data_IF_158031204188
#
_entry.id   IF_158031204188
#
_cell.length_a   1.000
_cell.length_b   1.000
_cell.length_c   1.000
_cell.angle_alpha   90.00
_cell.angle_beta   90.00
_cell.angle_gamma   90.00
#
_symmetry.space_group_name_H-M   'P 1'
#
loop_
_entity.id
_entity.type
_entity.pdbx_description
1 polymer ?
#
# COMPACT_ATOMS: atom_id res chain seq x y z
N UNK A 1 18.81 -10.67 17.21
CA UNK A 1 17.72 -9.68 16.72
C UNK A 1 17.74 -8.54 17.66
N UNK A 2 17.78 -7.33 16.31
CA UNK A 2 18.85 -5.68 17.16
C UNK A 2 16.96 -5.30 17.41
N UNK A 3 16.95 -4.88 18.66
CA UNK A 3 16.19 -4.09 19.24
C UNK A 3 16.37 -2.94 19.36
N UNK A 4 15.84 -2.23 18.24
CA UNK A 4 15.77 -1.29 17.12
C UNK A 4 14.29 -0.93 16.96
N UNK A 5 13.87 0.17 16.28
CA UNK A 5 12.54 0.81 16.03
C UNK A 5 11.61 -0.15 14.97
N UNK A 6 12.75 -0.80 13.73
CA UNK A 6 12.49 -2.03 13.67
C UNK A 6 10.92 -3.09 13.96
N UNK A 7 12.20 -3.43 15.06
CA UNK A 7 11.53 -4.62 15.92
C UNK A 7 10.46 -4.29 16.74
N UNK A 8 10.91 -2.88 17.19
CA UNK A 8 10.02 -2.33 19.03
C UNK A 8 8.51 -1.91 18.09
N UNK A 9 8.61 -1.33 16.79
CA UNK A 9 7.53 -0.01 16.99
C UNK A 9 7.24 -0.44 15.12
N UNK A 10 7.99 -0.66 14.02
CA UNK A 10 7.20 -0.57 12.67
C UNK A 10 6.70 -2.46 12.28
N UNK A 11 7.59 -3.19 12.99
CA UNK A 11 6.81 -4.64 13.10
C UNK A 11 5.57 -4.89 13.62
N UNK A 12 5.65 -4.75 14.51
CA UNK A 12 4.19 -4.30 15.77
C UNK A 12 2.77 -3.81 14.89
N UNK A 13 3.34 -2.82 14.45
CA UNK A 13 2.32 -1.49 13.77
C UNK A 13 1.97 -2.33 13.06
N UNK A 14 2.65 -2.83 11.70
CA UNK A 14 2.37 -3.49 10.87
C UNK A 14 1.67 -5.00 10.77
N UNK A 15 1.90 -5.87 11.91
CA UNK A 15 0.84 -6.99 12.64
C UNK A 15 -0.29 -6.92 13.16
N UNK A 16 -0.24 -5.47 13.85
CA UNK A 16 -2.18 -4.78 14.09
C UNK A 16 -2.95 -4.33 13.05
N UNK A 17 -2.03 -3.64 12.11
CA UNK A 17 -2.58 -3.38 10.80
C UNK A 17 -3.09 -4.40 9.71
N UNK A 18 -2.65 -5.53 9.57
CA UNK A 18 -2.82 -6.95 8.97
C UNK A 18 -4.00 -7.40 10.14
N UNK A 19 -4.14 -7.43 11.41
CA UNK A 19 -5.30 -8.01 12.42
C UNK A 19 -6.55 -7.49 11.81
N UNK A 20 -6.17 -5.91 11.37
CA UNK A 20 -7.59 -4.87 11.02
C UNK A 20 -8.07 -5.31 9.97
N UNK A 21 -7.51 -6.34 9.35
CA UNK A 21 -7.89 -6.44 7.67
C UNK A 21 -7.36 -5.95 6.53
N UNK A 22 -6.00 -4.84 6.97
CA UNK A 22 -5.58 -4.18 5.96
C UNK A 22 -3.66 -5.02 5.16
N UNK A 23 -4.00 -5.40 4.27
CA UNK A 23 -3.14 -5.87 3.01
C UNK A 23 -1.54 -5.17 3.38
N UNK A 24 -0.94 -6.17 3.98
CA UNK A 24 0.48 -5.47 3.72
C UNK A 24 1.66 -5.69 2.62
N UNK A 25 1.94 -4.44 1.97
CA UNK A 25 2.59 -4.47 0.62
C UNK A 25 4.18 -4.63 1.03
N UNK A 26 4.48 -5.64 0.08
CA UNK A 26 5.89 -5.89 0.16
C UNK A 26 6.90 -4.77 -0.72
N UNK A 27 7.38 -3.92 -0.57
CA UNK A 27 8.37 -2.87 -1.75
C UNK A 27 9.37 -3.49 -2.50
N UNK A 28 9.99 -4.59 -1.61
CA UNK A 28 11.07 -5.79 -2.31
C UNK A 28 11.02 -6.08 -4.13
N UNK A 29 9.98 -6.21 -4.16
CA UNK A 29 8.92 -6.61 -5.86
C UNK A 29 8.48 -5.52 -6.34
N UNK A 30 7.90 -4.73 -5.48
CA UNK A 30 6.88 -3.71 -6.03
C UNK A 30 7.08 -2.45 -7.07
N UNK A 31 6.29 -2.38 -8.40
CA UNK A 31 6.46 -1.10 -8.68
C UNK A 31 5.82 0.04 -8.43
N UNK A 32 6.04 1.16 -8.27
CA UNK A 32 5.55 2.20 -7.45
C UNK A 32 5.85 3.77 -8.14
N UNK A 33 5.44 4.73 -8.08
CA UNK A 33 5.81 6.05 -8.31
C UNK A 33 6.50 6.32 -7.21
N UNK A 34 8.04 6.61 -7.35
CA UNK A 34 8.96 6.88 -6.58
C UNK A 34 8.56 8.37 -6.09
N UNK A 35 8.43 9.58 -6.54
CA UNK A 35 7.95 10.59 -6.84
C UNK A 35 6.88 11.20 -5.76
N UNK A 36 5.85 10.26 -6.23
CA UNK A 36 4.37 11.01 -5.68
C UNK A 36 4.69 9.73 -4.13
N UNK A 37 5.26 8.76 -4.25
CA UNK A 37 5.10 7.85 -2.87
C UNK A 37 4.05 7.09 -2.87
N UNK A 38 3.07 6.82 -4.47
CA UNK A 38 2.14 6.20 -4.98
C UNK A 38 1.71 4.44 -5.59
N UNK A 39 1.42 3.55 -5.32
CA UNK A 39 1.15 2.38 -6.08
C UNK A 39 0.14 2.92 -6.96
N UNK A 40 0.54 3.28 -8.28
CA UNK A 40 -0.34 3.42 -9.60
C UNK A 40 -1.53 2.71 -9.43
N UNK A 41 -1.32 1.56 -9.46
CA UNK A 41 -2.44 0.39 -10.14
C UNK A 41 -3.09 0.04 -8.67
N UNK A 42 -2.81 0.51 -7.61
CA UNK A 42 -3.50 0.22 -6.43
C UNK A 42 -4.94 1.65 -6.63
N UNK A 43 -4.19 2.39 -6.82
CA UNK A 43 -4.74 3.46 -7.15
C UNK A 43 -5.84 3.94 -7.67
N UNK A 44 -5.69 3.89 -9.14
CA UNK A 44 -6.31 3.71 -10.23
C UNK A 44 -7.59 2.61 -9.96
N UNK A 45 -7.24 1.47 -9.82
CA UNK A 45 -8.38 -0.06 -9.81
C UNK A 45 -9.11 1.00 -8.55
N UNK A 46 -8.65 1.24 -7.34
CA UNK A 46 -9.28 1.70 -6.10
C UNK A 46 -10.43 3.14 -6.61
N UNK A 47 -9.43 4.02 -7.44
CA UNK A 47 -10.94 5.18 -7.74
C UNK A 47 -11.71 5.00 -8.92
N UNK A 48 -11.39 4.02 -9.55
CA UNK A 48 -12.18 3.43 -10.28
C UNK A 48 -13.42 2.46 -9.76
N UNK A 49 -13.08 1.95 -8.73
CA UNK A 49 -14.02 0.95 -7.69
C UNK A 49 -15.12 1.67 -7.21
N UNK A 50 -14.29 3.00 -6.84
CA UNK A 50 -15.54 3.95 -5.79
C UNK A 50 -16.09 5.08 -7.07
N UNK A 51 -15.69 5.12 -8.16
CA UNK A 51 -16.76 5.96 -8.94
C UNK A 51 -16.62 5.02 -10.13
N UNK A 52 -17.28 4.12 -10.32
CA UNK A 52 -18.11 3.41 -11.57
C UNK A 52 -18.22 3.92 -12.68
N UNK A 53 -19.06 5.24 -12.72
CA UNK A 53 -19.48 6.17 -14.12
C UNK A 53 -17.68 6.67 -14.51
N UNK A 54 -16.91 6.99 -13.92
CA UNK A 54 -15.95 7.64 -14.15
C UNK A 54 -15.31 7.19 -15.74
N UNK A 55 -14.95 7.63 -16.60
CA UNK A 55 -13.86 6.83 -17.86
C UNK A 55 -12.76 6.57 -17.43
N UNK A 56 -12.51 4.92 -17.58
CA UNK A 56 -11.28 4.68 -17.44
C UNK A 56 -10.24 5.53 -18.05
N UNK A 57 -9.22 5.42 -16.96
CA UNK A 57 -7.93 6.54 -17.56
C UNK A 57 -6.99 5.64 -18.27
N UNK A 58 -7.01 6.38 -19.45
CA UNK A 58 -5.53 5.78 -20.28
C UNK A 58 -5.95 4.64 -20.96
N UNK A 59 -6.39 5.38 -22.52
CA UNK A 59 -5.87 4.67 -23.90
C UNK A 59 -4.44 4.85 -24.19
#
# INVERSE_FOLDING_TARGET
>A
MSFNEDSRVKLPAILHLCKLGFEYLSLGKATWDAEHNIFTSIFYESIHALNPEMEAWGD
#
